data_IF_223938284141
#
_entry.id   IF_223938284141
#
_cell.length_a   1.000
_cell.length_b   1.000
_cell.length_c   1.000
_cell.angle_alpha   90.00
_cell.angle_beta   90.00
_cell.angle_gamma   90.00
#
_symmetry.space_group_name_H-M   'P 1'
#
loop_
_entity.id
_entity.type
_entity.pdbx_description
1 polymer ?
#
# COMPACT_ATOMS: atom_id res chain seq x y z
N UNK A 1 24.24 -3.13 0.72
CA UNK A 1 23.60 -2.93 0.44
C UNK A 1 22.98 -2.56 0.95
N UNK A 2 22.04 -3.14 1.38
CA UNK A 2 22.00 -2.99 2.03
C UNK A 2 20.98 -3.54 3.30
N UNK A 3 21.40 -3.93 4.08
CA UNK A 3 20.85 -4.18 4.85
C UNK A 3 19.66 -3.24 5.63
N UNK A 4 20.50 -1.67 5.96
CA UNK A 4 19.66 -0.49 5.61
C UNK A 4 18.64 0.03 4.97
N UNK A 5 19.03 -0.38 3.57
CA UNK A 5 17.57 -0.48 2.42
C UNK A 5 16.35 -1.14 2.92
N UNK A 6 16.84 -2.78 2.78
CA UNK A 6 16.16 -3.79 3.40
C UNK A 6 15.30 -3.56 4.52
N UNK A 7 15.25 -3.11 5.27
CA UNK A 7 15.17 -2.55 6.87
C UNK A 7 14.24 -1.66 6.71
N UNK A 8 14.38 -0.83 6.03
CA UNK A 8 13.87 0.75 5.98
C UNK A 8 12.43 0.40 4.90
N UNK A 9 12.62 -0.31 4.03
CA UNK A 9 11.82 -0.93 3.23
C UNK A 9 10.84 -1.72 3.61
N UNK A 10 10.66 -2.39 4.67
CA UNK A 10 10.08 -3.09 5.52
C UNK A 10 8.99 -2.34 6.87
N UNK A 11 10.30 -1.35 6.71
CA UNK A 11 9.26 -0.22 8.03
C UNK A 11 8.12 0.37 7.25
N UNK A 12 8.77 0.67 5.50
CA UNK A 12 7.55 1.85 4.73
C UNK A 12 6.33 0.63 4.39
N UNK A 13 6.85 -0.55 4.55
CA UNK A 13 5.22 -1.67 3.73
C UNK A 13 4.59 -1.74 5.02
N UNK A 14 5.08 -2.30 6.12
CA UNK A 14 4.26 -2.00 7.19
C UNK A 14 3.71 -0.80 7.45
N UNK A 15 4.10 0.27 7.20
CA UNK A 15 3.44 1.72 7.72
C UNK A 15 2.38 1.85 6.56
N UNK A 16 2.47 1.61 4.94
CA UNK A 16 1.48 1.29 4.40
C UNK A 16 0.47 0.38 4.63
N UNK A 17 0.94 -0.74 4.85
CA UNK A 17 -0.07 -1.85 5.88
C UNK A 17 -1.19 -1.06 6.52
N UNK A 18 -0.62 -0.91 7.82
CA UNK A 18 -1.57 -0.03 8.86
C UNK A 18 -2.24 0.85 7.91
N UNK A 19 -1.95 2.10 7.53
CA UNK A 19 -2.36 3.36 6.80
C UNK A 19 -4.04 2.82 5.96
N UNK A 20 -3.14 1.67 5.04
CA UNK A 20 -4.42 1.06 4.16
C UNK A 20 -5.55 0.99 5.11
N UNK A 21 -5.45 -0.11 6.29
CA UNK A 21 -5.90 -0.71 6.89
C UNK A 21 -7.08 0.38 7.77
N UNK A 22 -6.63 1.70 8.20
CA UNK A 22 -6.85 2.41 8.94
C UNK A 22 -8.13 3.17 7.86
N UNK A 23 -7.62 3.24 6.90
CA UNK A 23 -8.94 4.26 5.91
C UNK A 23 -9.48 3.40 5.79
N UNK A 24 -9.43 2.18 5.15
CA UNK A 24 -10.54 1.13 5.34
C UNK A 24 -11.50 1.35 6.19
N UNK A 25 -11.24 0.95 7.14
CA UNK A 25 -12.51 1.18 8.66
C UNK A 25 -12.61 2.53 8.54
N UNK A 26 -12.34 3.54 8.26
CA UNK A 26 -12.93 5.22 8.34
C UNK A 26 -13.35 4.93 7.05
N UNK A 27 -13.54 4.92 6.13
CA UNK A 27 -14.11 4.80 4.76
C UNK A 27 -15.68 4.26 5.71
N UNK A 28 -15.45 2.40 5.89
CA UNK A 28 -16.77 2.57 6.35
C UNK A 28 -17.60 3.30 7.31
N UNK A 29 -16.69 3.61 7.93
CA UNK A 29 -17.44 4.61 9.10
C UNK A 29 -18.31 5.67 8.42
N UNK A 30 -17.38 6.31 7.39
CA UNK A 30 -18.02 7.24 7.11
C UNK A 30 -19.44 6.76 6.07
N UNK A 31 -19.51 5.79 5.79
CA UNK A 31 -20.19 4.96 4.96
C UNK A 31 -21.52 4.86 5.80
N UNK A 32 -21.59 4.45 6.80
CA UNK A 32 -22.42 4.70 8.29
C UNK A 32 -22.89 6.00 8.59
N UNK A 33 -22.36 7.15 8.67
CA UNK A 33 -22.13 8.37 8.87
C UNK A 33 -22.88 9.56 8.16
N UNK A 34 -22.91 8.93 7.19
CA UNK A 34 -22.65 9.89 5.58
C UNK A 34 -24.45 9.93 4.96
N UNK A 35 -25.02 10.70 4.58
CA UNK A 35 -25.94 10.04 3.37
C UNK A 35 -25.49 9.41 2.33
N UNK A 36 -26.27 8.68 1.91
CA UNK A 36 -25.92 7.64 0.90
C UNK A 36 -25.57 8.76 -0.49
N UNK A 37 -24.40 8.64 -1.21
CA UNK A 37 -23.64 9.39 -2.41
C UNK A 37 -23.53 10.58 -2.15
N UNK A 38 -22.76 10.97 -0.70
CA UNK A 38 -22.61 12.12 -0.33
C UNK A 38 -20.82 12.34 -0.81
N UNK A 39 -20.66 13.49 -1.36
CA UNK A 39 -18.87 13.83 -2.05
C UNK A 39 -18.56 13.21 -1.03
N UNK A 40 -18.41 13.15 0.49
CA UNK A 40 -17.59 12.68 1.43
C UNK A 40 -16.96 11.24 1.51
N UNK A 41 -18.20 10.53 1.13
CA UNK A 41 -17.96 8.84 1.04
C UNK A 41 -17.21 8.94 -0.35
N UNK A 42 -17.98 9.54 -1.37
CA UNK A 42 -17.10 9.34 -2.28
C UNK A 42 -15.55 9.69 -3.22
N UNK A 43 -15.08 11.04 -2.36
CA UNK A 43 -13.91 11.05 -2.06
C UNK A 43 -12.87 10.43 -1.18
N UNK A 44 -13.79 10.13 -0.60
CA UNK A 44 -12.79 8.77 0.55
C UNK A 44 -12.66 7.34 0.06
N UNK A 45 -13.68 7.12 -0.65
CA UNK A 45 -13.67 5.48 -1.20
C UNK A 45 -12.41 5.97 -2.59
N UNK A 46 -12.57 6.68 -3.45
CA UNK A 46 -11.69 7.40 -4.71
C UNK A 46 -10.76 7.48 -4.21
N UNK A 47 -10.17 8.37 -3.32
CA UNK A 47 -8.49 9.08 -2.72
C UNK A 47 -7.80 7.48 -1.91
N UNK A 48 -9.25 6.90 -1.36
CA UNK A 48 -8.20 5.38 -0.69
C UNK A 48 -8.16 4.66 -1.80
N UNK A 49 -8.56 4.12 -2.57
CA UNK A 49 -8.41 3.36 -3.87
C UNK A 49 -7.44 3.92 -4.67
N UNK A 50 -7.00 5.06 -4.92
CA UNK A 50 -5.86 5.94 -5.82
C UNK A 50 -4.61 5.27 -4.40
N UNK A 51 -4.26 5.87 -3.34
CA UNK A 51 -3.63 6.02 -2.79
C UNK A 51 -3.52 4.35 -2.74
N UNK A 52 -4.03 3.86 -2.19
CA UNK A 52 -3.35 1.89 -2.10
C UNK A 52 -2.85 1.37 -3.79
N UNK A 53 -3.21 1.53 -4.63
CA UNK A 53 -2.79 1.27 -6.11
C UNK A 53 -1.53 2.14 -6.26
N UNK A 54 -1.58 3.68 -5.89
CA UNK A 54 0.04 4.32 -6.02
C UNK A 54 0.92 3.66 -5.20
N UNK A 55 0.86 3.00 -3.91
CA UNK A 55 1.68 2.30 -2.62
C UNK A 55 2.06 1.16 -3.36
N UNK A 56 1.21 0.22 -4.18
CA UNK A 56 1.25 -1.00 -4.74
C UNK A 56 2.15 -1.04 -5.74
N UNK A 57 2.38 0.01 -6.36
CA UNK A 57 3.32 0.46 -7.55
C UNK A 57 4.27 0.70 -7.00
N UNK A 58 4.74 1.86 -5.83
CA UNK A 58 5.91 2.14 -5.17
C UNK A 58 6.43 1.09 -4.59
N UNK A 59 5.77 0.19 -3.85
CA UNK A 59 6.61 -0.92 -3.29
C UNK A 59 6.79 -1.91 -3.59
N UNK A 60 6.21 -2.20 -5.11
CA UNK A 60 6.49 -3.04 -5.78
C UNK A 60 8.50 -2.94 -6.15
N UNK A 61 8.35 -1.39 -6.90
CA UNK A 61 9.88 -0.84 -6.81
C UNK A 61 10.66 -1.27 -5.60
N UNK A 62 10.22 -0.70 -4.67
CA UNK A 62 11.14 -0.46 -3.28
C UNK A 62 11.58 -2.06 -3.34
N UNK A 63 10.41 -2.71 -3.10
CA UNK A 63 11.15 -4.47 -3.22
C UNK A 63 11.74 -4.45 -4.12
N UNK A 64 11.91 -4.26 -5.09
CA UNK A 64 12.78 -4.79 -5.90
C UNK A 64 14.37 -3.91 -5.72
N UNK A 65 14.73 -2.32 -5.35
CA UNK A 65 15.60 -2.08 -5.27
C UNK A 65 16.18 -2.48 -3.56
N UNK A 66 15.15 -2.79 -2.55
CA UNK A 66 15.06 -3.28 -1.23
C UNK A 66 16.27 -4.66 -1.45
N UNK A 67 16.05 -5.87 -2.43
CA UNK A 67 16.39 -7.23 -2.73
C UNK A 67 17.82 -6.91 -3.82
N UNK A 68 18.15 -5.94 -3.99
CA UNK A 68 19.49 -6.12 -4.34
C UNK A 68 19.13 -5.86 -5.82
N UNK A 69 17.86 -5.52 -6.80
CA UNK A 69 17.92 -5.21 -8.11
C UNK A 69 17.77 -6.59 -9.07
N UNK A 70 17.50 -7.61 -8.61
CA UNK A 70 17.79 -9.28 -9.08
C UNK A 70 17.59 -9.08 -10.61
N UNK A 71 18.08 -9.99 -11.29
CA UNK A 71 17.79 -9.88 -12.72
C UNK A 71 16.39 -10.68 -13.06
N UNK A 72 16.02 -12.01 -12.14
CA UNK A 72 14.93 -12.15 -12.37
C UNK A 72 13.58 -11.62 -11.69
N UNK A 73 12.50 -11.59 -12.26
CA UNK A 73 11.63 -10.63 -12.00
C UNK A 73 10.91 -11.82 -10.66
N UNK A 74 11.09 -13.48 -11.10
CA UNK A 74 10.66 -14.59 -10.39
C UNK A 74 10.65 -14.53 -8.90
N UNK A 75 12.00 -13.75 -8.59
CA UNK A 75 12.45 -13.82 -7.16
C UNK A 75 11.75 -12.80 -6.06
N UNK A 76 11.00 -11.84 -6.99
CA UNK A 76 10.21 -10.44 -6.44
C UNK A 76 8.85 -11.32 -6.25
N UNK A 77 8.23 -12.07 -7.61
CA UNK A 77 6.77 -12.23 -7.39
C UNK A 77 6.76 -12.82 -6.41
N UNK A 78 7.41 -14.43 -6.27
CA UNK A 78 7.08 -15.28 -5.44
C UNK A 78 7.12 -14.34 -3.88
N UNK A 79 8.14 -13.50 -3.32
CA UNK A 79 7.80 -12.87 -2.19
C UNK A 79 6.67 -12.23 -2.06
N UNK A 80 5.99 -11.73 -3.17
CA UNK A 80 4.67 -11.29 -3.61
C UNK A 80 4.15 -11.66 -2.89
N UNK A 81 3.86 -13.04 -3.65
CA UNK A 81 2.61 -14.18 -3.31
C UNK A 81 2.46 -14.77 -2.75
N UNK A 82 3.56 -14.55 -1.68
CA UNK A 82 3.96 -15.77 -0.21
C UNK A 82 3.41 -14.98 0.82
#
# INVERSE_FOLDING_TARGET
MTDEILKAYKDVELAVERYTKLLQEHALLLQNMEPPGSDKVVRMTQGSKAMRDSAMIYLSYAKYVAYGMPESEEMIEDEIQG
#
